data_IF_126955848465
#
_entry.id   IF_126955848465
#
_cell.length_a   1.000
_cell.length_b   1.000
_cell.length_c   1.000
_cell.angle_alpha   90.00
_cell.angle_beta   90.00
_cell.angle_gamma   90.00
#
_symmetry.space_group_name_H-M   'P 1'
#
loop_
_entity.id
_entity.type
_entity.pdbx_description
1 polymer ?
#
# COMPACT_ATOMS: atom_id res chain seq x y z
N UNK A 1 1.30 22.37 -2.03
CA UNK A 1 2.27 22.61 -2.67
C UNK A 1 1.73 21.76 -4.07
N UNK A 2 1.96 21.59 -5.08
CA UNK A 2 1.74 20.55 -6.15
C UNK A 2 3.09 19.99 -6.31
N UNK A 3 3.01 18.14 -5.72
CA UNK A 3 3.72 17.69 -5.81
C UNK A 3 3.75 17.03 -7.15
N UNK A 4 5.58 17.13 -7.22
CA UNK A 4 5.87 16.27 -8.03
C UNK A 4 6.22 14.00 -7.71
N UNK A 5 4.85 13.35 -8.28
CA UNK A 5 5.40 11.96 -7.66
C UNK A 5 6.48 11.60 -8.04
N UNK A 6 6.69 11.64 -9.22
CA UNK A 6 8.14 10.60 -10.16
C UNK A 6 9.35 11.80 -8.47
N UNK A 7 9.31 12.84 -7.99
CA UNK A 7 10.51 13.45 -6.90
C UNK A 7 10.01 12.64 -5.72
N UNK A 8 8.96 12.29 -5.66
CA UNK A 8 8.21 11.57 -4.00
C UNK A 8 9.04 10.27 -4.51
N UNK A 9 8.46 9.81 -5.44
CA UNK A 9 9.35 8.36 -5.54
C UNK A 9 10.99 8.03 -5.58
N UNK A 10 11.04 9.34 -6.28
CA UNK A 10 12.68 9.23 -6.21
C UNK A 10 13.32 8.95 -4.84
N UNK A 11 13.06 10.49 -4.02
CA UNK A 11 13.22 10.82 -2.63
C UNK A 11 12.79 9.37 -1.41
N UNK A 12 11.49 8.44 -1.73
CA UNK A 12 11.38 7.61 -1.02
C UNK A 12 12.14 6.47 -0.90
N UNK A 13 12.45 6.13 -2.29
CA UNK A 13 13.35 5.08 -2.82
C UNK A 13 14.66 5.11 -1.96
N UNK A 14 15.30 6.27 -2.37
CA UNK A 14 16.58 6.91 -1.88
C UNK A 14 16.72 6.49 -0.49
N UNK A 15 15.74 7.34 0.36
CA UNK A 15 15.63 7.87 1.65
C UNK A 15 15.28 7.13 2.83
N UNK A 16 14.31 6.18 2.39
CA UNK A 16 13.98 4.99 2.72
C UNK A 16 14.46 3.53 2.40
N UNK A 17 15.69 3.62 1.47
CA UNK A 17 16.07 2.49 0.61
C UNK A 17 14.74 1.61 0.15
N UNK A 18 13.62 1.81 0.01
CA UNK A 18 12.79 1.10 -0.85
C UNK A 18 13.05 0.26 -1.54
N UNK A 19 12.74 -1.36 -1.46
CA UNK A 19 13.42 -2.68 -2.37
C UNK A 19 12.13 -2.36 -3.76
N UNK A 20 10.84 -1.76 -3.40
CA UNK A 20 9.93 -2.05 -4.31
C UNK A 20 9.00 -0.66 -4.64
N UNK A 21 8.68 -0.37 -5.61
CA UNK A 21 8.14 1.14 -5.76
C UNK A 21 6.86 1.34 -5.21
N UNK A 22 6.99 2.27 -4.51
CA UNK A 22 5.67 2.67 -3.68
C UNK A 22 4.58 2.77 -4.78
N UNK A 23 2.81 2.15 -5.00
CA UNK A 23 2.05 1.93 -5.62
C UNK A 23 0.79 2.93 -5.41
N UNK A 24 0.70 3.92 -6.36
CA UNK A 24 -0.39 4.47 -6.94
C UNK A 24 -1.62 3.88 -6.64
N UNK A 25 -2.72 4.07 -6.55
CA UNK A 25 -4.30 3.54 -6.69
C UNK A 25 -4.95 4.59 -7.01
N UNK A 26 -5.52 4.00 -8.05
CA UNK A 26 -6.56 5.00 -8.69
C UNK A 26 -7.98 3.68 -8.84
N UNK A 27 -9.12 4.42 -8.25
CA UNK A 27 -10.08 3.80 -8.74
C UNK A 27 -11.45 4.73 -9.59
N UNK A 28 -12.24 3.79 -10.45
CA UNK A 28 -12.90 4.52 -11.38
C UNK A 28 -14.08 4.60 -10.67
N UNK A 29 -14.92 5.58 -11.07
CA UNK A 29 -16.60 5.33 -11.04
C UNK A 29 -16.95 5.69 -12.16
N UNK A 30 -16.66 6.55 -13.54
CA UNK A 30 -17.51 6.74 -14.23
C UNK A 30 -16.44 6.78 -15.36
N UNK A 31 -17.02 6.31 -16.75
CA UNK A 31 -16.28 6.04 -17.36
C UNK A 31 -15.66 6.91 -18.83
N UNK A 32 -15.99 8.54 -18.39
CA UNK A 32 -15.42 9.52 -18.45
C UNK A 32 -14.00 9.71 -18.69
N UNK A 33 -14.05 9.74 -16.78
CA UNK A 33 -12.74 9.55 -16.51
C UNK A 33 -11.98 8.13 -16.91
N UNK A 34 -12.64 6.84 -16.94
CA UNK A 34 -11.52 5.84 -17.83
C UNK A 34 -11.33 6.33 -19.37
N UNK A 35 -11.83 6.24 -19.81
CA UNK A 35 -11.62 6.46 -21.46
C UNK A 35 -10.58 7.92 -21.15
N UNK A 36 -10.53 8.94 -20.51
CA UNK A 36 -9.65 10.09 -20.61
C UNK A 36 -8.44 9.01 -19.63
N UNK A 37 -8.06 8.77 -19.01
CA UNK A 37 -6.77 7.72 -17.73
C UNK A 37 -6.39 6.95 -19.10
N UNK A 38 -7.03 5.86 -20.20
CA UNK A 38 -6.67 4.83 -20.87
C UNK A 38 -5.89 5.78 -22.20
N UNK A 39 -6.27 6.87 -22.55
CA UNK A 39 -5.65 8.13 -23.85
C UNK A 39 -4.73 8.67 -23.59
N UNK A 40 -4.34 8.84 -22.13
CA UNK A 40 -3.33 9.97 -21.48
C UNK A 40 -2.36 9.11 -21.18
N UNK A 41 -2.41 7.67 -20.79
CA UNK A 41 -1.37 6.81 -20.20
C UNK A 41 -1.13 5.55 -20.69
N UNK A 42 0.16 5.06 -20.53
CA UNK A 42 0.68 4.25 -20.85
C UNK A 42 0.02 2.66 -20.36
N UNK A 43 -0.86 1.99 -20.19
CA UNK A 43 -1.14 1.10 -19.31
C UNK A 43 -1.45 -0.55 -20.24
N UNK A 44 -1.44 -0.99 -19.25
CA UNK A 44 -1.30 -2.37 -19.51
C UNK A 44 -2.41 -3.41 -19.11
N UNK A 45 -3.20 -4.41 -19.51
CA UNK A 45 -4.05 -5.32 -18.96
C UNK A 45 -3.74 -6.79 -19.23
N UNK A 46 -4.83 -7.16 -18.24
CA UNK A 46 -4.43 -8.27 -18.14
C UNK A 46 -4.99 -9.40 -18.85
N UNK A 47 -4.40 -10.23 -19.97
CA UNK A 47 -5.04 -11.06 -20.68
C UNK A 47 -6.07 -12.19 -19.67
N UNK A 48 -5.58 -12.17 -18.76
CA UNK A 48 -6.07 -13.71 -17.93
C UNK A 48 -6.71 -12.57 -16.94
N UNK A 49 -7.59 -13.39 -15.87
CA UNK A 49 -7.75 -13.22 -14.59
C UNK A 49 -6.67 -12.55 -13.75
N UNK A 50 -6.48 -12.33 -13.27
CA UNK A 50 -5.07 -12.34 -12.01
C UNK A 50 -5.88 -11.54 -10.58
N UNK A 51 -4.85 -12.29 -9.60
CA UNK A 51 -5.09 -10.93 -8.09
C UNK A 51 -4.98 -9.94 -8.25
N UNK A 52 -5.98 -8.43 -7.42
CA UNK A 52 -5.62 -7.51 -7.36
C UNK A 52 -3.60 -7.51 -6.76
N UNK A 53 -3.35 -8.61 -5.95
CA UNK A 53 -1.80 -8.57 -5.44
C UNK A 53 -0.99 -8.59 -6.68
N UNK A 54 -1.39 -9.18 -7.32
CA UNK A 54 -0.70 -9.61 -9.05
C UNK A 54 -0.53 -8.14 -10.04
N UNK A 55 -1.31 -7.38 -9.81
CA UNK A 55 -1.47 -6.28 -11.02
C UNK A 55 -0.58 -5.71 -10.17
N UNK A 56 -0.58 -5.57 -8.77
CA UNK A 56 0.57 -4.49 -7.75
C UNK A 56 1.82 -4.92 -8.35
N UNK A 57 2.30 -6.92 -8.45
CA UNK A 57 3.38 -6.72 -8.91
C UNK A 57 3.97 -6.05 -10.07
N UNK A 58 3.51 -5.63 -11.65
CA UNK A 58 3.59 -5.08 -12.46
C UNK A 58 4.23 -3.79 -12.03
N UNK A 59 3.11 -2.92 -11.20
CA UNK A 59 3.49 -1.81 -10.60
C UNK A 59 4.68 -1.40 -9.66
N UNK A 60 5.26 -2.79 -8.21
CA UNK A 60 6.01 -2.20 -7.81
C UNK A 60 7.54 -3.20 -8.30
N UNK A 61 7.36 -3.92 -8.97
CA UNK A 61 8.40 -5.23 -9.12
C UNK A 61 8.97 -4.02 -10.87
N UNK A 62 7.94 -4.33 -11.57
CA UNK A 62 8.33 -4.26 -13.01
C UNK A 62 8.29 -2.61 -13.45
N UNK A 63 7.56 -1.72 -12.46
CA UNK A 63 7.15 -0.51 -13.36
C UNK A 63 6.30 -0.32 -14.10
N UNK A 64 5.39 -0.98 -13.81
CA UNK A 64 4.26 -0.92 -15.45
C UNK A 64 2.71 0.00 -14.35
N UNK A 65 2.32 0.41 -15.51
CA UNK A 65 0.93 0.61 -14.86
C UNK A 65 -0.05 -0.36 -15.51
N UNK A 66 -1.12 -0.73 -15.17
CA UNK A 66 -2.15 -1.83 -14.90
C UNK A 66 -3.66 -1.07 -14.88
N UNK A 67 -4.49 -1.21 -15.62
CA UNK A 67 -6.02 -1.04 -15.46
C UNK A 67 -6.40 -2.36 -15.77
N UNK A 68 -7.65 -2.40 -15.29
CA UNK A 68 -8.42 -3.81 -15.14
C UNK A 68 -9.68 -3.69 -14.16
N UNK A 69 -10.61 -4.00 -14.61
CA UNK A 69 -12.37 -4.38 -13.89
C UNK A 69 -12.35 -5.66 -13.41
N UNK A 70 -13.46 -5.81 -13.06
CA UNK A 70 -14.17 -6.80 -12.89
C UNK A 70 -14.07 -8.30 -12.78
N UNK A 71 -14.28 -8.02 -14.37
CA UNK A 71 -14.16 -9.45 -15.25
C UNK A 71 -12.56 -9.94 -14.82
N UNK A 72 -11.57 -9.18 -14.98
CA UNK A 72 -9.90 -9.29 -14.78
C UNK A 72 -9.86 -9.94 -13.79
N UNK A 73 -10.50 -9.77 -12.30
CA UNK A 73 -10.04 -10.05 -11.22
C UNK A 73 -10.23 -11.53 -10.84
N UNK A 74 -9.73 -12.09 -10.31
CA UNK A 74 -9.72 -13.43 -10.01
C UNK A 74 -10.03 -14.23 -8.63
N UNK A 75 -9.42 -13.09 -7.57
CA UNK A 75 -9.41 -13.37 -5.90
C UNK A 75 -10.77 -13.16 -5.67
N UNK A 76 -12.00 -13.41 -5.20
CA UNK A 76 -13.11 -13.60 -5.06
C UNK A 76 -13.49 -12.50 -3.51
N UNK A 77 -12.53 -12.81 -2.85
CA UNK A 77 -12.45 -11.91 -1.82
C UNK A 77 -12.03 -10.53 -1.90
N UNK A 78 -11.37 -10.27 -3.07
CA UNK A 78 -10.74 -9.19 -3.71
C UNK A 78 -11.97 -8.21 -4.03
N UNK A 79 -13.25 -9.16 -4.68
CA UNK A 79 -14.49 -8.64 -5.35
C UNK A 79 -15.21 -8.30 -4.21
N UNK A 80 -15.25 -9.49 -3.35
CA UNK A 80 -15.81 -8.62 -1.84
C UNK A 80 -15.64 -7.29 -1.66
N UNK A 81 -13.97 -7.18 -0.79
CA UNK A 81 -13.57 -5.91 -0.84
C UNK A 81 -13.69 -4.48 -1.40
N UNK A 82 -13.61 -5.42 -2.69
CA UNK A 82 -13.87 -4.18 -3.82
C UNK A 82 -15.19 -3.51 -4.25
N UNK A 83 -16.35 -4.30 -3.10
CA UNK A 83 -18.02 -3.36 -3.66
C UNK A 83 -18.67 -4.56 -4.93
N UNK A 84 -17.75 -5.12 -5.46
CA UNK A 84 -17.85 -5.88 -6.97
C UNK A 84 -18.56 -7.24 -6.80
N UNK A 85 -19.17 -7.77 -5.65
CA UNK A 85 -19.77 -8.74 -5.02
C UNK A 85 -20.49 -8.54 -3.88
N UNK A 86 -21.64 -9.09 -3.07
CA UNK A 86 -22.03 -9.06 -1.77
C UNK A 86 -21.15 -10.76 -1.23
N UNK A 87 -21.88 -10.72 -0.24
CA UNK A 87 -22.06 -11.48 0.85
C UNK A 87 -22.31 -12.70 0.34
N UNK A 88 -21.78 -13.67 -0.26
CA UNK A 88 -22.14 -15.24 -0.62
C UNK A 88 -21.75 -16.30 0.34
N UNK A 89 -22.06 -17.68 -0.19
CA UNK A 89 -21.49 -18.81 0.87
C UNK A 89 -20.37 -19.55 0.11
N UNK A 90 -19.69 -19.23 -0.94
CA UNK A 90 -18.74 -19.63 -1.47
C UNK A 90 -17.35 -18.57 -0.58
N UNK A 91 -17.70 -17.39 -0.18
CA UNK A 91 -16.98 -16.32 0.65
C UNK A 91 -17.05 -16.79 1.63
N UNK A 92 -17.89 -17.44 2.36
CA UNK A 92 -18.00 -17.64 4.02
C UNK A 92 -17.37 -19.18 3.98
N UNK A 93 -17.47 -19.71 2.68
CA UNK A 93 -16.84 -21.29 3.05
C UNK A 93 -15.20 -21.18 2.28
N UNK A 94 -14.77 -20.00 2.06
CA UNK A 94 -13.27 -19.75 1.32
C UNK A 94 -12.66 -19.35 2.82
N UNK A 95 -13.18 -18.54 3.66
CA UNK A 95 -12.83 -17.88 4.81
C UNK A 95 -13.15 -19.12 6.16
N UNK A 96 -14.08 -20.07 6.23
CA UNK A 96 -13.97 -20.64 7.11
C UNK A 96 -12.94 -21.42 7.47
N UNK A 97 -11.53 -22.21 6.60
CA UNK A 97 -10.18 -22.27 6.90
C UNK A 97 -9.83 -21.46 7.95
N UNK A 98 -10.29 -20.52 8.37
CA UNK A 98 -9.31 -19.44 9.11
C UNK A 98 -9.97 -19.20 10.54
N UNK A 99 -11.27 -20.20 10.37
CA UNK A 99 -12.38 -19.73 11.61
C UNK A 99 -12.66 -21.24 11.96
N UNK A 100 -12.90 -21.40 13.26
CA UNK A 100 -13.57 -22.16 14.18
C UNK A 100 -14.85 -22.71 13.67
N UNK A 101 -16.48 -22.13 13.24
CA UNK A 101 -16.97 -22.83 12.29
C UNK A 101 -17.37 -21.44 11.40
N UNK A 102 -18.65 -22.18 10.37
CA UNK A 102 -19.00 -21.23 9.39
C UNK A 102 -20.33 -20.02 10.10
N UNK A 103 -20.65 -20.31 11.05
CA UNK A 103 -21.16 -18.69 11.96
C UNK A 103 -20.06 -17.93 12.15
N UNK A 104 -19.14 -17.94 12.68
CA UNK A 104 -17.85 -17.30 12.48
C UNK A 104 -17.39 -16.70 11.84
N UNK A 105 -17.02 -17.47 10.63
CA UNK A 105 -16.49 -17.19 8.95
C UNK A 105 -17.95 -16.00 8.88
N UNK A 106 -19.00 -16.32 8.65
CA UNK A 106 -19.98 -15.23 8.22
C UNK A 106 -19.46 -14.07 8.99
N UNK A 107 -19.56 -13.66 10.18
CA UNK A 107 -19.25 -12.92 10.83
C UNK A 107 -18.08 -12.16 10.60
N UNK A 108 -17.38 -13.03 10.76
CA UNK A 108 -15.82 -12.03 10.17
C UNK A 108 -15.66 -11.25 8.85
N UNK A 109 -16.30 -12.24 7.71
CA UNK A 109 -16.22 -11.87 6.81
C UNK A 109 -17.40 -10.19 6.27
N UNK A 110 -17.97 -10.28 7.20
CA UNK A 110 -19.22 -8.90 7.03
C UNK A 110 -18.43 -7.74 8.23
N UNK A 111 -17.14 -7.87 8.65
CA UNK A 111 -16.06 -7.22 9.03
C UNK A 111 -15.55 -6.70 8.28
N UNK A 112 -14.98 -6.46 7.22
CA UNK A 112 -14.67 -6.13 6.22
C UNK A 112 -14.96 -5.07 5.48
N UNK A 113 -14.26 -4.49 5.15
CA UNK A 113 -14.12 -2.64 4.88
C UNK A 113 -15.00 -3.46 2.86
N UNK A 114 -16.03 -2.40 2.19
CA UNK A 114 -16.26 -2.42 1.28
C UNK A 114 -16.48 -1.32 0.59
N UNK A 115 -15.66 -1.41 -0.56
CA UNK A 115 -15.49 -0.13 -1.15
C UNK A 115 -17.17 0.49 -1.61
N UNK A 116 -17.66 1.43 -2.02
CA UNK A 116 -18.43 1.93 -2.14
C UNK A 116 -19.24 1.37 -3.55
N UNK A 117 -20.33 1.05 -3.96
CA UNK A 117 -20.75 0.66 -4.78
C UNK A 117 -20.54 1.73 -6.12
N UNK A 118 -21.11 0.80 -7.38
CA UNK A 118 -20.90 1.79 -9.25
C UNK A 118 -19.12 1.82 -9.21
N UNK A 119 -18.09 1.35 -8.83
CA UNK A 119 -16.61 1.09 -8.98
C UNK A 119 -16.91 0.39 -10.81
N UNK A 120 -16.27 0.73 -11.32
CA UNK A 120 -16.00 0.27 -12.68
C UNK A 120 -14.36 -0.26 -13.04
N UNK A 121 -13.58 0.30 -12.34
CA UNK A 121 -12.33 -0.23 -12.78
C UNK A 121 -11.06 0.73 -12.16
N UNK A 122 -10.27 0.02 -12.07
CA UNK A 122 -8.79 0.21 -10.80
C UNK A 122 -7.81 0.33 -11.47
N UNK A 123 -6.82 1.25 -11.81
CA UNK A 123 -5.33 1.63 -11.91
C UNK A 123 -4.25 0.93 -10.93
N UNK A 124 -3.46 0.50 -11.14
CA UNK A 124 -2.32 0.25 -10.00
C UNK A 124 -0.98 1.14 -11.19
N UNK A 125 -0.58 1.82 -10.89
CA UNK A 125 1.09 2.21 -10.98
C UNK A 125 2.10 2.45 -10.45
N UNK A 126 3.35 2.26 -10.85
CA UNK A 126 4.42 2.78 -9.79
C UNK A 126 4.00 4.60 -9.56
N UNK A 127 4.52 5.18 -8.32
CA UNK A 127 4.39 6.14 -8.25
C UNK A 127 4.56 7.21 -8.61
N UNK A 128 5.43 7.24 -9.54
CA UNK A 128 6.09 8.12 -10.46
C UNK A 128 5.27 8.24 -11.67
N UNK A 129 4.66 7.44 -11.73
CA UNK A 129 3.56 7.29 -13.28
C UNK A 129 2.04 8.35 -12.64
N UNK A 130 2.18 8.35 -11.29
CA UNK A 130 0.75 9.06 -11.34
C UNK A 130 0.61 10.54 -11.48
N UNK A 131 -0.26 11.07 -12.63
CA UNK A 131 -0.31 12.49 -12.86
C UNK A 131 -1.39 13.67 -11.95
N UNK A 132 -1.88 12.29 -11.35
CA UNK A 132 -2.78 13.14 -10.41
C UNK A 132 -2.66 12.21 -8.96
N UNK A 133 -3.47 13.11 -8.06
CA UNK A 133 -3.59 12.50 -6.49
C UNK A 133 -4.09 11.19 -6.43
N UNK A 134 -2.99 10.15 -6.52
CA UNK A 134 -3.63 8.60 -6.56
C UNK A 134 -4.63 8.59 -5.05
N UNK A 135 -5.81 8.05 -4.82
CA UNK A 135 -6.60 7.78 -4.09
C UNK A 135 -5.82 6.59 -3.05
N UNK A 136 -5.28 5.92 -3.31
CA UNK A 136 -4.29 5.13 -1.95
C UNK A 136 -3.04 5.24 -2.56
N UNK A 137 -1.65 5.14 -2.15
CA UNK A 137 -0.50 4.86 -2.06
C UNK A 137 -0.09 3.54 -1.11
N UNK A 138 0.18 2.36 -1.72
CA UNK A 138 0.59 1.58 -1.07
C UNK A 138 2.26 0.97 -1.00
N UNK A 139 2.48 0.19 0.20
CA UNK A 139 4.05 0.07 0.13
C UNK A 139 3.78 -1.36 0.31
N UNK A 140 5.28 -1.72 -0.17
CA UNK A 140 5.53 -3.29 0.45
C UNK A 140 6.85 -3.28 1.01
N UNK A 141 7.07 -3.34 2.65
CA UNK A 141 8.20 -2.64 3.02
C UNK A 141 8.50 -3.39 4.15
N UNK A 142 10.00 -3.66 4.66
CA UNK A 142 10.29 -3.65 5.67
C UNK A 142 9.10 -3.30 6.68
N UNK A 143 9.90 -4.31 8.18
CA UNK A 143 8.93 -3.51 9.22
C UNK A 143 9.57 -2.19 9.61
N UNK A 144 11.14 -1.65 9.51
CA UNK A 144 11.86 -0.58 9.64
C UNK A 144 11.39 0.56 8.47
N UNK A 145 11.19 0.17 7.71
CA UNK A 145 10.79 1.52 6.43
C UNK A 145 9.04 1.29 6.92
N UNK A 146 8.37 0.59 7.70
CA UNK A 146 6.81 0.90 8.14
C UNK A 146 6.63 1.39 8.94
N UNK A 147 7.90 1.63 9.85
CA UNK A 147 7.58 2.27 11.18
C UNK A 147 7.51 3.66 10.70
N UNK A 148 8.70 3.92 9.76
CA UNK A 148 8.57 5.32 9.70
C UNK A 148 8.11 5.91 8.89
N UNK A 149 7.02 5.16 7.87
CA UNK A 149 5.93 5.63 7.42
C UNK A 149 4.76 5.55 7.71
N UNK A 150 4.63 4.89 9.34
CA UNK A 150 3.64 5.30 10.40
C UNK A 150 3.83 6.41 11.01
N UNK A 151 5.14 6.78 11.88
CA UNK A 151 5.30 8.23 12.59
C UNK A 151 5.90 9.35 11.71
N UNK A 152 5.99 9.20 10.44
CA UNK A 152 5.63 10.26 9.37
C UNK A 152 4.46 10.78 9.22
N UNK A 153 3.79 9.48 8.96
CA UNK A 153 2.18 9.98 8.53
C UNK A 153 1.47 10.34 10.19
N UNK A 154 1.75 10.05 11.41
CA UNK A 154 0.94 10.25 12.82
C UNK A 154 1.42 11.75 12.91
N UNK A 155 2.49 12.09 12.88
CA UNK A 155 3.03 13.78 12.91
C UNK A 155 2.78 14.77 11.64
N UNK A 156 2.65 14.40 10.78
CA UNK A 156 2.35 15.17 9.30
C UNK A 156 1.26 15.31 9.56
N UNK A 157 -0.07 14.24 10.10
CA UNK A 157 -1.75 14.37 10.12
C UNK A 157 -2.30 14.40 11.19
N UNK A 158 -1.11 15.25 12.25
CA UNK A 158 -2.14 15.01 13.76
C UNK A 158 -2.60 13.71 14.26
N UNK A 159 -2.32 12.53 13.91
CA UNK A 159 -3.29 11.36 14.06
C UNK A 159 -2.75 10.44 15.17
N UNK A 160 -2.95 10.20 16.39
CA UNK A 160 -2.68 9.50 17.10
C UNK A 160 -3.66 8.52 18.29
N UNK A 161 -3.94 7.60 18.28
CA UNK A 161 -2.69 6.19 17.75
C UNK A 161 -3.60 5.68 16.70
N UNK A 162 -2.52 5.54 16.07
CA UNK A 162 -3.29 4.42 14.41
C UNK A 162 -3.64 3.27 15.24
N UNK A 163 -4.85 2.73 14.03
CA UNK A 163 -5.77 1.46 14.68
C UNK A 163 -5.48 0.52 13.11
N UNK A 164 -4.77 -0.36 13.01
CA UNK A 164 -4.69 -0.83 11.79
C UNK A 164 -5.93 -2.11 11.79
N UNK A 165 -6.54 -1.62 10.73
CA UNK A 165 -7.48 -2.53 10.27
C UNK A 165 -7.09 -4.32 9.58
N UNK A 166 -6.95 -4.90 10.81
CA UNK A 166 -5.96 -6.48 10.12
C UNK A 166 -7.06 -7.17 9.98
N UNK A 167 -7.51 -8.06 8.96
CA UNK A 167 -8.51 -8.80 8.85
C UNK A 167 -7.65 -10.36 8.34
N UNK A 168 -8.52 -11.35 8.78
CA UNK A 168 -8.08 -12.88 8.58
C UNK A 168 -6.94 -13.22 7.14
N UNK A 169 -7.67 -12.68 6.33
CA UNK A 169 -7.54 -12.25 4.70
C UNK A 169 -7.74 -11.30 4.03
N UNK A 170 -7.30 -10.36 3.03
CA UNK A 170 -7.90 -9.50 2.01
C UNK A 170 -6.19 -8.49 2.54
N UNK A 171 -4.95 -8.57 3.16
CA UNK A 171 -3.92 -7.89 3.41
C UNK A 171 -3.94 -6.41 1.84
N UNK A 172 -3.86 -6.79 0.97
CA UNK A 172 -3.35 -5.81 0.23
C UNK A 172 -5.16 -5.25 -0.42
N UNK A 173 -6.03 -6.23 -0.77
CA UNK A 173 -7.13 -5.33 -1.24
C UNK A 173 -7.81 -4.81 -0.56
N UNK A 174 -8.20 -5.60 0.65
CA UNK A 174 -9.01 -5.32 1.90
C UNK A 174 -8.38 -3.88 2.61
N UNK A 175 -6.58 -3.59 2.66
CA UNK A 175 -6.14 -2.89 3.30
C UNK A 175 -6.13 -1.62 2.58
N UNK A 176 -6.72 -1.23 1.00
CA UNK A 176 -6.36 -0.72 0.17
C UNK A 176 -7.94 -0.10 0.38
N UNK A 177 -8.80 -1.18 0.48
CA UNK A 177 -10.26 -0.06 0.63
C UNK A 177 -10.20 0.36 2.02
N UNK A 178 -9.99 -0.24 2.57
CA UNK A 178 -10.14 0.40 3.95
C UNK A 178 -9.66 1.34 4.27
N UNK A 179 -8.38 1.97 3.84
CA UNK A 179 -7.71 3.07 3.40
C UNK A 179 -8.10 3.91 2.53
N UNK A 180 -8.79 3.70 1.68
CA UNK A 180 -9.64 4.38 0.79
C UNK A 180 -10.55 4.94 1.54
N UNK A 181 -11.93 4.33 2.09
CA UNK A 181 -13.01 4.11 2.59
C UNK A 181 -12.81 4.95 4.16
N UNK A 182 -12.36 4.59 4.85
CA UNK A 182 -12.13 5.35 6.18
C UNK A 182 -10.76 6.38 6.04
N UNK A 183 -10.84 6.34 4.64
CA UNK A 183 -9.45 8.07 4.65
C UNK A 183 -8.66 7.83 6.10
N UNK A 184 -7.95 6.69 6.33
CA UNK A 184 -6.86 6.19 7.36
C UNK A 184 -5.73 5.81 6.90
N UNK A 185 -4.59 5.77 7.59
CA UNK A 185 -3.54 4.51 7.12
C UNK A 185 -3.63 3.33 7.86
N UNK A 186 -3.20 2.32 7.29
CA UNK A 186 -3.06 1.01 7.58
C UNK A 186 -1.86 0.58 7.47
N UNK A 187 -1.81 -0.67 8.18
CA UNK A 187 -0.34 -1.08 8.18
C UNK A 187 -1.07 -2.64 8.51
N UNK A 188 -0.58 -3.67 7.91
CA UNK A 188 -1.21 -5.49 7.93
C UNK A 188 -0.02 -5.92 7.45
N UNK A 189 0.02 -7.09 8.26
CA UNK A 189 1.16 -8.25 7.69
C UNK A 189 0.41 -8.67 6.52
N UNK A 190 1.31 -9.56 5.13
CA UNK A 190 0.94 -10.23 4.51
C UNK A 190 0.13 -11.74 4.68
N UNK A 191 -1.68 -11.79 4.28
CA UNK A 191 -2.14 -12.27 4.09
C UNK A 191 -1.88 -13.78 3.20
N UNK A 192 -2.40 -14.72 3.19
CA UNK A 192 -2.03 -15.99 2.77
C UNK A 192 -2.16 -15.41 0.94
N UNK A 193 -2.92 -14.74 0.45
CA UNK A 193 -3.06 -14.35 -0.89
C UNK A 193 -1.82 -13.76 -1.08
N UNK A 194 -1.51 -12.32 -0.43
CA UNK A 194 -0.53 -11.57 -0.71
C UNK A 194 0.51 -12.10 -0.71
N UNK A 195 0.96 -13.13 0.11
CA UNK A 195 1.94 -13.79 0.36
C UNK A 195 2.64 -14.74 -0.82
N UNK A 196 1.15 -15.51 -1.39
CA UNK A 196 1.67 -16.77 -2.46
C UNK A 196 1.42 -15.94 -3.95
N UNK A 197 0.45 -15.42 -3.95
CA UNK A 197 0.21 -15.09 -5.04
C UNK A 197 0.52 -13.53 -5.48
N UNK A 198 0.74 -12.79 -4.48
CA UNK A 198 1.03 -11.01 -4.90
C UNK A 198 2.86 -11.39 -4.26
N UNK A 199 3.63 -12.20 -4.37
CA UNK A 199 4.80 -12.68 -4.20
C UNK A 199 5.44 -11.56 -3.03
N UNK A 200 4.77 -11.92 -1.73
CA UNK A 200 5.21 -10.76 -0.69
C UNK A 200 6.11 -12.07 0.36
N UNK A 201 7.14 -10.89 0.42
CA UNK A 201 8.55 -11.92 1.35
C UNK A 201 8.20 -11.85 2.73
N UNK A 202 9.29 -13.04 3.34
CA UNK A 202 8.12 -13.02 4.53
C UNK A 202 8.68 -11.49 5.61
N UNK A 203 9.71 -10.59 5.24
CA UNK A 203 10.10 -9.44 5.78
C UNK A 203 9.33 -8.45 5.76
N UNK A 204 8.00 -8.35 4.21
CA UNK A 204 7.42 -7.65 4.17
C UNK A 204 5.84 -6.69 4.77
N UNK A 205 5.98 -6.21 5.20
CA UNK A 205 4.81 -5.52 5.76
C UNK A 205 4.05 -4.36 4.22
N UNK A 206 2.65 -4.76 4.64
CA UNK A 206 1.65 -3.42 2.90
C UNK A 206 1.60 -2.60 4.39
N UNK A 207 1.40 -1.65 3.75
CA UNK A 207 1.31 -0.20 3.87
C UNK A 207 0.32 0.64 3.27
N UNK A 208 -0.45 1.19 3.43
CA UNK A 208 -1.72 1.93 2.79
C UNK A 208 -1.60 3.19 2.78
N UNK A 209 -1.94 4.24 2.65
CA UNK A 209 -1.85 5.64 3.06
C UNK A 209 -2.85 6.64 1.95
N UNK A 210 -3.77 7.31 2.32
CA UNK A 210 -4.43 8.14 1.11
C UNK A 210 -4.18 8.26 0.49
N UNK A 211 -3.90 9.10 -0.77
CA UNK A 211 -2.98 9.94 -1.28
C UNK A 211 -2.70 10.67 -0.75
N UNK A 212 -3.66 11.91 -0.85
CA UNK A 212 -3.58 13.13 0.05
C UNK A 212 -2.91 13.09 1.21
N UNK A 213 -3.00 12.35 2.04
CA UNK A 213 -2.29 12.32 3.58
C UNK A 213 -1.21 11.70 2.79
N UNK A 214 -0.72 10.77 2.20
CA UNK A 214 0.77 10.55 1.73
C UNK A 214 1.37 11.98 1.41
N UNK A 215 0.70 13.13 0.90
CA UNK A 215 1.59 13.98 0.72
C UNK A 215 1.84 15.14 2.03
N UNK A 216 1.38 15.07 3.29
CA UNK A 216 1.88 15.28 4.39
C UNK A 216 2.57 14.51 4.90
N UNK A 217 2.35 12.94 4.95
CA UNK A 217 3.36 12.23 5.07
C UNK A 217 4.86 12.26 4.70
N UNK A 218 5.01 12.68 3.42
CA UNK A 218 6.06 12.96 2.39
C UNK A 218 6.48 13.88 3.04
N UNK A 219 6.27 15.09 3.12
CA UNK A 219 6.25 16.50 3.65
C UNK A 219 6.84 16.92 4.94
N UNK A 220 6.20 15.70 5.85
CA UNK A 220 7.26 15.57 7.61
C UNK A 220 8.82 14.83 7.04
N UNK A 221 8.73 13.49 6.16
CA UNK A 221 10.11 12.87 5.85
C UNK A 221 10.79 14.51 5.41
N UNK A 222 10.53 15.16 4.33
CA UNK A 222 11.73 16.11 3.95
C UNK A 222 12.05 17.29 5.00
N UNK A 223 10.55 17.30 6.17
CA UNK A 223 11.23 18.21 7.50
C UNK A 223 12.19 17.59 7.94
N UNK A 224 11.92 16.12 8.48
CA UNK A 224 13.02 15.34 9.07
C UNK A 224 14.28 15.80 8.74
N UNK A 225 14.63 15.31 6.84
CA UNK A 225 15.82 15.59 6.53
C UNK A 225 16.12 16.85 6.52
N UNK A 226 15.74 17.84 6.10
CA UNK A 226 16.07 19.03 6.66
C UNK A 226 16.75 19.81 7.99
N UNK A 227 15.94 19.38 9.26
CA UNK A 227 16.62 19.73 10.59
C UNK A 227 16.96 18.85 10.72
N UNK A 228 17.26 17.93 10.35
CA UNK A 228 17.98 16.52 11.10
C UNK A 228 18.88 15.83 10.51
N UNK A 229 19.08 16.31 9.21
CA UNK A 229 19.98 15.90 7.92
C UNK A 229 20.13 14.72 8.04
N UNK A 230 18.61 13.80 8.46
CA UNK A 230 18.82 12.41 7.65
C UNK A 230 16.61 12.20 7.12
N UNK A 231 16.95 11.31 7.20
CA UNK A 231 15.32 9.88 6.73
C UNK A 231 15.24 9.47 8.19
N UNK A 232 16.69 9.32 9.12
CA UNK A 232 16.42 7.86 10.27
C UNK A 232 15.26 8.81 11.18
N UNK A 233 14.74 7.86 11.62
CA UNK A 233 14.24 8.15 13.34
C UNK A 233 14.48 7.42 14.47
N UNK A 234 15.16 6.63 14.07
CA UNK A 234 15.69 5.75 15.08
C UNK A 234 17.26 6.55 15.47
N UNK A 235 17.79 6.99 14.53
CA UNK A 235 19.63 7.95 14.64
C UNK A 235 19.27 9.07 13.71
N UNK A 236 18.44 10.00 14.17
CA UNK A 236 18.45 11.68 13.36
C UNK A 236 20.47 11.98 13.20
N UNK A 237 20.20 12.67 11.40
CA UNK A 237 21.59 12.78 11.35
C UNK A 237 22.82 11.63 10.86
N UNK A 238 22.28 10.14 11.04
CA UNK A 238 22.56 9.22 10.29
C UNK A 238 21.82 9.06 8.30
N UNK A 239 22.30 8.41 7.85
CA UNK A 239 21.21 8.33 7.03
C UNK A 239 20.65 6.98 7.00
N UNK A 240 19.06 6.83 6.91
CA UNK A 240 18.84 5.65 6.58
C UNK A 240 18.93 4.35 5.69
N UNK A 241 19.85 2.93 6.46
CA UNK A 241 19.24 2.51 7.75
C UNK A 241 20.44 2.51 8.78
N UNK A 242 21.85 3.36 7.93
CA UNK A 242 22.85 3.74 8.56
C UNK A 242 23.25 2.89 10.18
N UNK A 243 22.81 3.35 11.06
CA UNK A 243 23.35 3.08 12.87
C UNK A 243 22.10 1.68 12.85
N UNK A 244 20.96 1.81 12.33
CA UNK A 244 19.97 0.47 12.24
C UNK A 244 20.80 -0.96 11.83
N UNK A 245 21.80 -0.80 11.42
CA UNK A 245 22.24 -2.21 10.75
C UNK A 245 22.59 -2.55 12.11
N UNK A 246 23.07 -1.52 12.81
CA UNK A 246 23.75 -2.16 14.12
C UNK A 246 22.66 -2.23 15.39
N UNK A 247 21.98 -1.76 15.42
CA UNK A 247 20.49 -1.49 16.08
C UNK A 247 21.25 -0.30 17.20
N UNK A 248 21.65 0.28 16.65
CA UNK A 248 22.17 1.77 17.30
C UNK A 248 22.88 1.22 18.71
N UNK A 249 24.04 0.25 18.84
CA UNK A 249 24.86 -0.61 19.84
C UNK A 249 26.03 0.28 19.59
N UNK A 250 26.18 1.48 20.67
CA UNK A 250 27.43 2.14 21.30
C UNK A 250 28.65 1.41 21.14
N UNK A 251 29.00 0.16 20.95
CA UNK A 251 30.29 -0.28 20.67
C UNK A 251 30.60 -0.46 19.16
N UNK A 252 29.39 -0.68 17.91
CA UNK A 252 29.53 -0.37 16.55
C UNK A 252 30.05 0.52 16.04
N UNK A 253 31.19 1.63 16.33
CA UNK A 253 31.89 2.90 16.13
C UNK A 253 32.90 2.86 15.19
N UNK A 254 33.04 3.45 13.84
CA UNK A 254 34.12 3.12 13.39
C UNK A 254 34.70 4.72 12.88
N UNK A 255 36.30 4.63 13.37
CA UNK A 255 37.10 6.07 12.62
C UNK A 255 37.51 5.82 10.92
N UNK A 256 37.42 6.87 10.42
CA UNK A 256 37.75 7.00 9.12
C UNK A 256 39.26 6.71 9.30
N UNK A 257 39.87 6.10 8.62
CA UNK A 257 41.42 5.26 8.74
C UNK A 257 42.05 6.45 7.09
N UNK A 258 42.52 7.24 8.14
CA UNK A 258 43.45 8.95 7.32
C UNK A 258 42.27 8.86 6.02
#
# INVERSE_FOLDING_TARGET
MSVDFKEMQATLMREMRLYHYPIAVKFFYDQADVDKYLEENEVHVPIKPMTYCQWEIAARMKGQSVYATKEMLSCSNAHYSFGWKGLDDAEVKSHAKYTRNPEQARRFVETKTQMPEGMIGIAVMPLASATETPDVVHFYVDNMQAYHLAVDYMAGTDTHPLRPAITMNSSACGGTAYSYVANEFNMVPACSGSYNAGKTERGEINVMIPGEKMIATYERLLERIEDLGSSSITKPGDGFPGQDVCKNCPLIIFKKNK
#
